data_IF_823051512513
#
_entry.id   IF_823051512513
#
_cell.length_a   1.000
_cell.length_b   1.000
_cell.length_c   1.000
_cell.angle_alpha   90.00
_cell.angle_beta   90.00
_cell.angle_gamma   90.00
#
_symmetry.space_group_name_H-M   'P 1'
#
loop_
_entity.id
_entity.type
_entity.pdbx_description
1 polymer ?
#
# COMPACT_ATOMS: atom_id res chain seq x y z
N UNK A 1 10.37 5.20 24.51
CA UNK A 1 9.33 4.57 23.46
C UNK A 1 8.22 3.18 24.53
N UNK A 2 7.52 3.22 25.06
CA UNK A 2 6.97 1.96 25.63
C UNK A 2 6.58 0.88 24.11
N UNK A 3 7.20 -0.07 24.44
CA UNK A 3 6.20 -1.19 23.91
C UNK A 3 5.33 -2.05 24.58
N UNK A 4 4.21 -2.19 23.82
CA UNK A 4 2.78 -2.24 24.35
C UNK A 4 2.26 -3.72 23.44
N UNK A 5 1.70 -4.96 24.44
CA UNK A 5 1.56 -5.90 24.36
C UNK A 5 2.32 -6.80 24.23
N UNK A 6 2.12 -8.61 23.95
CA UNK A 6 2.88 -9.68 23.84
C UNK A 6 3.70 -10.16 23.10
N UNK A 7 4.85 -10.58 23.49
CA UNK A 7 5.76 -10.93 22.17
C UNK A 7 5.20 -11.99 21.40
N UNK A 8 4.59 -11.89 20.13
CA UNK A 8 3.94 -12.98 19.08
C UNK A 8 5.43 -13.83 18.69
N UNK A 9 6.70 -13.85 18.74
CA UNK A 9 7.38 -14.79 18.43
C UNK A 9 8.59 -13.96 18.37
N UNK A 10 9.56 -14.56 17.69
CA UNK A 10 11.28 -14.19 17.09
C UNK A 10 11.69 -13.96 16.07
N UNK A 11 10.59 -14.38 14.80
CA UNK A 11 10.73 -14.03 13.83
C UNK A 11 10.80 -12.27 13.21
N UNK A 12 11.64 -12.32 11.98
CA UNK A 12 11.47 -10.66 11.50
C UNK A 12 10.20 -10.89 10.74
N UNK A 13 10.06 -9.76 10.67
CA UNK A 13 8.96 -9.14 9.53
C UNK A 13 7.71 -9.90 9.65
N UNK A 14 7.29 -10.42 10.30
CA UNK A 14 6.24 -11.23 10.25
C UNK A 14 4.41 -10.37 9.78
N UNK A 15 4.63 -9.30 10.09
CA UNK A 15 3.18 -8.55 9.61
C UNK A 15 3.75 -7.25 8.79
N UNK A 16 2.79 -7.37 7.30
CA UNK A 16 3.23 -6.13 6.98
C UNK A 16 1.97 -5.31 6.72
N UNK A 17 2.14 -3.80 7.38
CA UNK A 17 1.11 -2.86 6.91
C UNK A 17 -0.13 -3.62 8.33
N UNK A 18 -1.09 -2.52 8.74
CA UNK A 18 -2.38 -2.62 9.12
C UNK A 18 -3.66 -2.47 8.82
N UNK A 19 -4.85 -2.61 9.29
CA UNK A 19 -6.08 -2.19 8.77
C UNK A 19 -6.74 -2.09 10.29
N UNK A 20 -7.36 -1.02 10.27
CA UNK A 20 -8.73 -0.57 11.26
C UNK A 20 -9.73 -1.05 10.76
N UNK A 21 -10.17 -2.15 11.24
CA UNK A 21 -11.11 -3.16 11.32
C UNK A 21 -12.65 -2.29 11.26
N UNK A 22 -13.92 -2.75 11.08
CA UNK A 22 -15.04 -2.28 11.16
C UNK A 22 -15.63 -2.53 12.51
N UNK A 23 -14.87 -3.06 13.73
CA UNK A 23 -14.87 -3.03 15.02
C UNK A 23 -14.26 -2.09 15.83
N UNK A 24 -13.84 -1.36 14.87
CA UNK A 24 -12.54 -0.58 15.93
C UNK A 24 -11.49 -1.04 16.49
N UNK A 25 -11.04 -2.62 16.31
CA UNK A 25 -9.52 -3.15 15.99
C UNK A 25 -8.20 -3.18 15.51
N UNK A 26 -7.33 -3.40 15.66
CA UNK A 26 -6.31 -2.78 14.58
C UNK A 26 -5.72 -4.30 14.16
N UNK A 27 -5.20 -4.65 12.87
CA UNK A 27 -5.40 -6.02 12.42
C UNK A 27 -3.94 -6.24 11.58
N UNK A 28 -3.04 -6.75 11.71
CA UNK A 28 -1.95 -7.23 11.00
C UNK A 28 -1.87 -8.20 10.36
N UNK A 29 -1.43 -7.90 8.98
CA UNK A 29 -1.56 -8.37 8.09
C UNK A 29 -0.53 -9.58 7.78
N UNK A 30 -0.36 -10.77 7.30
CA UNK A 30 0.41 -11.89 7.62
C UNK A 30 1.51 -11.58 6.56
N UNK A 31 2.53 -11.47 6.57
CA UNK A 31 3.64 -11.22 5.57
C UNK A 31 4.29 -12.92 5.73
N UNK A 32 5.19 -13.04 7.01
CA UNK A 32 5.71 -14.31 7.19
C UNK A 32 5.25 -15.20 8.00
N UNK A 33 4.02 -14.10 8.83
CA UNK A 33 3.39 -15.22 9.94
C UNK A 33 1.96 -15.85 9.09
N UNK A 34 2.08 -17.13 9.89
CA UNK A 34 0.82 -18.05 9.62
C UNK A 34 -0.08 -17.43 9.83
N UNK A 35 -0.53 -16.40 10.75
CA UNK A 35 -2.22 -16.03 11.00
C UNK A 35 -1.74 -14.68 11.23
N UNK A 36 -3.25 -13.35 11.10
CA UNK A 36 -2.84 -12.16 11.16
C UNK A 36 -2.77 -12.30 13.19
N UNK A 37 -2.21 -10.95 13.18
CA UNK A 37 -2.75 -10.63 14.44
C UNK A 37 -3.52 -9.13 14.56
N UNK A 38 -4.01 -9.00 16.13
CA UNK A 38 -5.41 -8.35 16.77
C UNK A 38 -4.88 -7.63 17.83
N UNK A 39 -4.89 -6.41 17.80
CA UNK A 39 -4.04 -5.67 18.77
C UNK A 39 -5.87 -4.61 19.14
N UNK A 40 -5.69 -4.64 20.27
CA UNK A 40 -7.05 -3.31 20.93
C UNK A 40 -6.25 -2.43 21.67
N UNK A 41 -6.43 -1.14 21.34
CA UNK A 41 -6.26 -0.59 21.51
C UNK A 41 -6.85 0.39 23.21
N UNK A 42 -7.56 -0.40 23.19
CA UNK A 42 -8.24 0.25 24.31
C UNK A 42 -7.91 -0.67 26.14
N UNK A 43 -7.28 -1.84 25.64
CA UNK A 43 -7.09 -3.13 26.48
C UNK A 43 -5.66 -2.70 26.25
N UNK A 44 -5.20 -2.47 25.52
CA UNK A 44 -3.61 -2.40 25.20
C UNK A 44 -2.78 -4.15 25.02
N UNK A 45 -3.85 -4.98 24.43
CA UNK A 45 -3.53 -6.51 24.30
C UNK A 45 -3.55 -6.68 22.59
N UNK A 46 -2.40 -7.73 22.49
CA UNK A 46 -2.19 -8.20 21.01
C UNK A 46 -2.47 -9.65 21.01
N UNK A 47 -2.99 -10.06 19.99
CA UNK A 47 -3.36 -11.59 19.79
C UNK A 47 -3.36 -12.44 18.65
N UNK A 48 -2.95 -13.37 18.18
CA UNK A 48 -3.32 -14.08 17.25
C UNK A 48 -4.43 -14.65 16.78
N UNK A 49 -5.51 -14.54 15.43
CA UNK A 49 -6.65 -14.23 14.92
C UNK A 49 -6.66 -15.15 14.22
N UNK A 50 -7.78 -15.37 13.58
CA UNK A 50 -7.68 -16.31 12.39
C UNK A 50 -7.29 -18.17 12.13
N UNK A 51 -7.53 -18.98 11.03
CA UNK A 51 -6.74 -20.07 11.36
C UNK A 51 -5.74 -19.98 10.58
N UNK A 52 -4.78 -20.67 10.29
CA UNK A 52 -3.34 -20.55 9.46
C UNK A 52 -3.80 -20.60 8.28
N UNK A 53 -3.29 -19.58 7.77
CA UNK A 53 -2.87 -19.07 6.01
C UNK A 53 -1.86 -19.73 5.42
N UNK A 54 -1.25 -20.62 6.24
CA UNK A 54 0.17 -21.50 5.55
C UNK A 54 1.26 -20.48 5.89
N UNK A 55 2.48 -21.48 5.64
CA UNK A 55 3.78 -20.93 6.06
C UNK A 55 3.97 -20.17 4.86
N UNK A 56 6.02 -19.96 4.68
CA UNK A 56 5.90 -19.22 3.59
C UNK A 56 6.21 -17.78 3.85
N UNK A 57 7.15 -16.84 2.98
CA UNK A 57 7.57 -15.67 3.78
C UNK A 57 7.04 -14.22 2.26
N UNK A 58 6.79 -13.38 2.39
CA UNK A 58 6.33 -12.28 2.28
C UNK A 58 4.90 -12.38 0.94
N UNK A 59 3.87 -13.08 1.94
CA UNK A 59 2.80 -14.09 1.29
C UNK A 59 1.97 -12.63 0.68
N UNK A 60 1.35 -11.57 1.79
CA UNK A 60 0.48 -10.43 1.40
C UNK A 60 1.15 -8.96 2.42
N UNK A 61 1.09 -8.32 1.61
CA UNK A 61 1.38 -6.32 2.33
C UNK A 61 0.80 -5.86 2.14
N UNK A 62 0.64 -5.39 3.05
CA UNK A 62 -1.07 -4.52 3.79
C UNK A 62 -2.19 -4.82 3.39
N UNK A 63 -2.83 -3.65 3.90
CA UNK A 63 -4.46 -4.39 3.85
C UNK A 63 -5.33 -3.18 3.32
N UNK A 64 -6.68 -3.93 3.12
CA UNK A 64 -7.98 -3.03 2.87
C UNK A 64 -8.75 -3.42 3.58
N UNK A 65 -9.54 -2.36 4.58
CA UNK A 65 -10.96 -3.05 4.99
C UNK A 65 -11.90 -2.37 3.78
N UNK A 66 -12.23 -3.78 3.39
CA UNK A 66 -13.65 -4.27 2.29
C UNK A 66 -15.27 -3.62 3.15
N UNK A 67 -15.73 -3.34 2.07
CA UNK A 67 -17.29 -3.01 2.50
C UNK A 67 -17.86 -3.89 2.52
N UNK A 68 -18.27 -4.70 3.17
CA UNK A 68 -18.65 -6.23 3.77
C UNK A 68 -17.84 -6.16 5.25
N UNK A 69 -17.06 -5.61 5.92
CA UNK A 69 -16.33 -5.52 7.03
C UNK A 69 -15.44 -6.33 7.13
N UNK A 70 -14.87 -6.76 5.90
CA UNK A 70 -13.52 -7.96 6.25
C UNK A 70 -12.24 -7.25 5.52
N UNK A 71 -11.25 -7.90 6.64
CA UNK A 71 -10.04 -7.29 5.91
C UNK A 71 -9.49 -8.14 4.69
N UNK A 72 -8.66 -7.52 3.86
CA UNK A 72 -8.20 -7.79 2.56
C UNK A 72 -6.82 -7.97 2.51
N UNK A 73 -5.98 -8.87 2.29
CA UNK A 73 -4.63 -8.90 2.16
C UNK A 73 -3.86 -8.84 1.03
N UNK A 74 -3.04 -7.74 0.67
CA UNK A 74 -2.92 -7.80 -1.10
C UNK A 74 -1.82 -8.60 -1.46
N UNK A 75 -1.71 -9.55 -2.12
CA UNK A 75 -0.96 -10.78 -2.55
C UNK A 75 0.50 -9.95 -2.80
N UNK A 76 1.45 -9.95 -2.00
CA UNK A 76 2.98 -9.51 -2.66
C UNK A 76 3.69 -10.93 -3.34
N UNK A 77 3.65 -12.02 -2.58
CA UNK A 77 3.97 -13.17 -2.93
C UNK A 77 3.10 -14.49 -3.08
N UNK A 78 1.96 -13.91 -2.47
CA UNK A 78 0.90 -15.10 -2.24
C UNK A 78 0.03 -15.27 -3.88
N UNK A 79 -0.86 -16.33 -4.19
CA UNK A 79 -1.22 -16.41 -5.10
C UNK A 79 -2.43 -16.19 -5.58
N UNK A 80 -3.02 -15.94 -4.05
CA UNK A 80 -4.02 -14.99 -4.08
C UNK A 80 -4.43 -13.87 -2.64
N UNK A 81 -5.55 -13.47 -3.41
CA UNK A 81 -6.11 -12.26 -2.38
C UNK A 81 -6.61 -12.97 -1.06
N UNK A 82 -5.89 -12.46 0.51
CA UNK A 82 -6.36 -13.12 1.45
C UNK A 82 -7.67 -11.73 2.10
N UNK A 83 -8.88 -12.74 2.36
CA UNK A 83 -9.93 -12.00 3.51
C UNK A 83 -10.15 -13.15 4.54
N UNK A 84 -9.93 -11.88 5.34
CA UNK A 84 -10.54 -12.43 6.68
C UNK A 84 -11.66 -11.63 7.70
N UNK A 85 -12.40 -12.46 8.03
CA UNK A 85 -13.55 -12.22 8.93
C UNK A 85 -13.54 -11.67 10.56
N UNK A 86 -13.72 -10.70 10.66
CA UNK A 86 -13.16 -10.70 12.30
C UNK A 86 -14.80 -11.03 12.83
N UNK A 87 -16.15 -11.49 12.60
CA UNK A 87 -16.87 -11.67 12.64
C UNK A 87 -17.01 -13.56 12.95
N UNK A 88 -16.78 -13.84 12.31
CA UNK A 88 -16.04 -15.48 12.33
C UNK A 88 -14.85 -16.07 12.75
N UNK A 89 -13.85 -14.86 12.67
CA UNK A 89 -12.82 -15.45 12.49
C UNK A 89 -11.80 -16.25 11.72
N UNK A 90 -12.18 -15.79 10.57
CA UNK A 90 -11.89 -17.28 9.36
C UNK A 90 -11.27 -15.84 8.28
N UNK A 91 -10.13 -17.10 8.11
CA UNK A 91 -8.97 -16.52 7.20
C UNK A 91 -9.29 -16.89 5.65
N UNK A 92 -9.59 -16.86 4.29
CA UNK A 92 -9.41 -17.77 3.47
C UNK A 92 -8.98 -16.68 2.62
N UNK A 93 -8.66 -17.40 0.87
CA UNK A 93 -7.86 -17.09 0.30
C UNK A 93 -8.72 -17.35 -1.16
N UNK A 94 -9.00 -16.06 -1.95
CA UNK A 94 -10.02 -16.00 -2.57
C UNK A 94 -9.43 -15.05 -4.04
N UNK A 95 -10.06 -15.48 -5.12
CA UNK A 95 -9.93 -14.98 -6.58
C UNK A 95 -8.87 -16.37 -7.37
N UNK A 96 -8.92 -15.39 -8.55
CA UNK A 96 -7.93 -16.30 -9.18
C UNK A 96 -6.55 -16.68 -9.07
N UNK A 97 -5.92 -16.99 -9.53
CA UNK A 97 -4.40 -17.68 -9.55
C UNK A 97 -3.40 -16.26 -10.09
N UNK A 98 -2.72 -15.73 -8.98
CA UNK A 98 -2.05 -14.33 -9.49
C UNK A 98 -0.97 -14.48 -9.69
N UNK A 99 -0.37 -15.87 -10.03
CA UNK A 99 0.97 -16.45 -10.43
C UNK A 99 2.13 -16.09 -9.44
N UNK A 100 3.01 -16.82 -9.46
CA UNK A 100 4.10 -17.14 -8.49
C UNK A 100 5.34 -16.22 -8.40
N UNK A 101 5.19 -14.35 -9.28
CA UNK A 101 5.93 -13.98 -9.09
C UNK A 101 6.18 -12.91 -8.11
N UNK A 102 7.25 -12.65 -7.65
CA UNK A 102 7.72 -12.32 -6.36
C UNK A 102 7.21 -10.80 -5.96
N UNK A 103 6.97 -10.08 -4.52
CA UNK A 103 6.60 -8.47 -4.69
C UNK A 103 5.71 -7.89 -5.67
N UNK A 104 4.75 -8.67 -6.09
CA UNK A 104 3.71 -8.54 -7.30
C UNK A 104 3.21 -7.05 -6.97
N UNK A 105 2.39 -6.61 -5.70
CA UNK A 105 1.70 -5.21 -5.14
C UNK A 105 2.28 -5.09 -3.83
N UNK A 106 2.29 -3.68 -3.54
CA UNK A 106 3.23 -2.95 -2.09
C UNK A 106 2.30 -2.71 -1.51
N UNK A 107 1.00 -2.27 -1.74
CA UNK A 107 -0.32 -1.33 -1.04
C UNK A 107 -1.13 -1.93 -2.05
N UNK A 108 -2.57 -1.52 -1.29
CA UNK A 108 -3.87 -1.41 -1.76
C UNK A 108 -4.78 -0.15 -1.62
N UNK A 109 -5.96 -0.31 -1.71
CA UNK A 109 -6.88 0.91 -1.65
C UNK A 109 -8.54 0.18 -2.64
N UNK A 110 -9.54 1.10 -1.69
CA UNK A 110 -10.51 0.91 -1.53
C UNK A 110 -10.97 1.81 -2.76
N UNK A 111 -11.63 1.41 -3.94
CA UNK A 111 -12.38 2.57 -4.51
C UNK A 111 -13.69 2.68 -4.42
N UNK A 112 -14.32 3.70 -4.37
CA UNK A 112 -15.72 4.09 -4.74
C UNK A 112 -16.06 3.13 -5.55
N UNK A 113 -16.14 2.31 -6.44
CA UNK A 113 -16.89 1.36 -7.28
C UNK A 113 -16.81 0.33 -6.17
N UNK A 114 -16.60 0.18 -5.19
CA UNK A 114 -16.34 -1.24 -4.17
C UNK A 114 -15.52 -2.37 -4.37
N UNK A 115 -14.62 -1.77 -5.22
CA UNK A 115 -13.34 -3.21 -5.88
C UNK A 115 -12.37 -2.66 -4.60
N UNK A 116 -11.17 -3.46 -4.88
CA UNK A 116 -9.58 -3.17 -4.45
C UNK A 116 -9.12 -3.31 -5.26
N UNK A 117 -7.54 -2.32 -4.97
CA UNK A 117 -7.01 -2.33 -6.49
C UNK A 117 -5.52 -1.95 -5.38
N UNK A 118 -4.70 -3.32 -6.12
CA UNK A 118 -3.32 -3.36 -5.63
C UNK A 118 -2.38 -2.51 -6.36
N UNK A 119 -1.43 -1.66 -5.87
CA UNK A 119 -0.33 -0.64 -6.27
C UNK A 119 0.91 -1.78 -7.01
N UNK A 120 1.15 -1.72 -8.34
CA UNK A 120 2.29 -2.49 -8.90
C UNK A 120 3.63 -1.90 -8.29
N UNK A 121 4.18 -3.05 -8.11
CA UNK A 121 5.99 -3.19 -7.29
C UNK A 121 6.56 -3.69 -8.34
N UNK A 122 6.39 -4.82 -8.47
CA UNK A 122 7.03 -6.02 -9.36
C UNK A 122 6.20 -6.15 -10.41
N UNK A 123 4.86 -6.06 -9.82
CA UNK A 123 3.57 -6.37 -11.29
C UNK A 123 3.58 -5.48 -12.01
N UNK A 124 4.12 -5.70 -13.63
CA UNK A 124 3.54 -4.74 -14.93
C UNK A 124 1.87 -4.21 -14.45
N UNK A 125 1.31 -4.57 -14.22
CA UNK A 125 -0.68 -4.53 -14.11
C UNK A 125 -0.67 -4.05 -12.64
N UNK A 126 -2.28 -3.05 -12.37
CA UNK A 126 -2.74 -3.17 -10.92
C UNK A 126 -3.28 -4.08 -11.15
N UNK A 127 -3.62 -4.67 -9.84
CA UNK A 127 -4.20 -5.79 -9.05
C UNK A 127 -5.20 -5.04 -9.15
N UNK A 128 -6.99 -5.47 -9.75
CA UNK A 128 -8.60 -5.26 -9.18
C UNK A 128 -9.19 -6.53 -8.30
N UNK A 129 -9.44 -6.41 -7.64
CA UNK A 129 -10.18 -7.61 -6.62
C UNK A 129 -12.02 -7.03 -6.51
N UNK A 130 -12.78 -7.38 -6.73
CA UNK A 130 -14.35 -7.32 -6.59
C UNK A 130 -14.86 -8.88 -5.61
N UNK A 131 -14.90 -7.70 -3.91
CA UNK A 131 -14.91 -8.50 -3.16
C UNK A 131 -16.93 -8.97 -2.94
N UNK A 132 -17.67 -8.37 -3.95
CA UNK A 132 -18.27 -8.93 -3.76
C UNK A 132 -19.03 -10.10 -4.45
N UNK A 133 -18.16 -10.60 -5.70
CA UNK A 133 -17.85 -11.50 -6.41
C UNK A 133 -16.63 -12.28 -6.13
N UNK A 134 -15.88 -11.55 -5.76
CA UNK A 134 -14.59 -12.16 -4.98
C UNK A 134 -13.68 -12.85 -6.55
N UNK A 135 -13.47 -11.85 -7.01
CA UNK A 135 -12.83 -12.32 -8.92
C UNK A 135 -11.68 -10.97 -8.76
N UNK A 136 -10.52 -11.61 -8.93
CA UNK A 136 -9.50 -10.78 -8.97
C UNK A 136 -9.13 -10.50 -10.61
N UNK A 137 -8.52 -9.44 -11.01
CA UNK A 137 -8.60 -9.12 -12.83
C UNK A 137 -7.39 -8.56 -13.01
N UNK A 138 -6.66 -8.19 -13.77
CA UNK A 138 -5.67 -7.21 -13.85
C UNK A 138 -6.28 -6.07 -14.65
N UNK A 139 -5.50 -4.70 -14.30
CA UNK A 139 -6.16 -3.75 -15.15
C UNK A 139 -4.74 -2.54 -15.54
N UNK A 140 -4.85 -1.88 -16.30
CA UNK A 140 -3.69 -0.89 -17.20
C UNK A 140 -2.91 -1.55 -17.47
N UNK A 141 -3.37 -1.77 -18.76
CA UNK A 141 -2.46 -2.37 -19.77
C UNK A 141 -1.73 -1.25 -20.42
N UNK A 142 -0.28 -1.30 -21.34
CA UNK A 142 0.33 -0.28 -21.74
C UNK A 142 0.72 0.57 -20.89
N UNK A 143 0.83 0.97 -19.46
CA UNK A 143 1.52 1.65 -18.41
C UNK A 143 3.19 1.66 -18.89
N UNK A 144 3.55 0.95 -19.91
CA UNK A 144 5.31 1.10 -20.52
C UNK A 144 6.20 0.48 -19.19
N UNK A 145 7.17 -0.51 -19.52
CA UNK A 145 8.63 -0.71 -18.88
C UNK A 145 9.14 0.75 -18.49
N UNK A 146 9.74 1.50 -17.67
CA UNK A 146 10.65 0.64 -16.74
C UNK A 146 10.35 0.38 -15.49
N UNK A 147 10.24 -0.20 -14.98
CA UNK A 147 10.01 -0.80 -13.55
C UNK A 147 8.36 -0.23 -12.63
N UNK A 148 7.67 -1.31 -12.73
CA UNK A 148 6.99 -0.56 -11.84
C UNK A 148 6.78 -0.12 -10.42
N UNK A 149 7.50 0.38 -9.80
CA UNK A 149 8.31 0.29 -9.21
C UNK A 149 7.74 1.42 -8.06
N UNK A 150 6.33 0.98 -7.47
CA UNK A 150 5.55 1.87 -7.25
C UNK A 150 4.85 1.20 -5.22
N UNK A 151 5.13 1.91 -4.04
CA UNK A 151 4.86 1.92 -3.15
C UNK A 151 3.43 2.20 -2.31
N UNK A 152 2.54 1.80 -1.57
CA UNK A 152 1.61 2.45 -1.66
C UNK A 152 0.40 2.69 -2.30
N UNK A 153 -0.31 2.82 -1.95
CA UNK A 153 -1.99 3.60 -2.64
C UNK A 153 -2.48 4.64 -1.97
N UNK A 154 -3.10 6.19 -2.82
CA UNK A 154 -3.50 6.74 -2.13
C UNK A 154 -5.11 7.14 -2.98
N UNK A 155 -5.96 7.21 -2.45
CA UNK A 155 -7.37 7.50 -3.35
C UNK A 155 -7.27 9.13 -2.79
N UNK A 156 -7.16 10.20 -3.99
CA UNK A 156 -7.61 11.36 -4.04
C UNK A 156 -9.42 11.96 -4.13
N UNK A 157 -9.62 13.11 -3.91
CA UNK A 157 -11.11 13.29 -3.81
C UNK A 157 -11.46 13.59 -5.57
N UNK A 158 -10.71 13.50 -6.20
CA UNK A 158 -10.75 13.51 -7.91
C UNK A 158 -11.19 11.86 -8.23
N UNK A 159 -11.20 10.75 -7.64
CA UNK A 159 -11.90 9.48 -7.34
C UNK A 159 -10.45 8.81 -7.56
N UNK A 160 -9.52 9.06 -8.49
CA UNK A 160 -8.49 8.04 -8.88
C UNK A 160 -7.71 8.19 -7.93
N UNK A 161 -6.94 6.83 -8.19
CA UNK A 161 -5.81 5.99 -7.42
C UNK A 161 -4.50 6.61 -8.04
N UNK A 162 -3.78 7.03 -6.57
CA UNK A 162 -1.95 7.37 -6.92
C UNK A 162 -1.63 6.69 -6.16
N UNK A 163 -0.52 6.05 -7.10
CA UNK A 163 0.71 5.48 -7.10
C UNK A 163 2.36 6.18 -6.64
N UNK A 164 2.81 5.65 -5.81
CA UNK A 164 3.90 6.85 -5.53
C UNK A 164 5.09 6.31 -5.94
N UNK A 165 5.92 7.06 -6.50
CA UNK A 165 7.33 6.32 -7.46
C UNK A 165 8.19 5.92 -6.27
N UNK A 166 8.43 4.88 -5.91
CA UNK A 166 9.19 4.46 -5.19
C UNK A 166 10.59 4.49 -5.98
N UNK A 167 10.55 3.37 -7.34
CA UNK A 167 11.89 3.91 -8.25
C UNK A 167 11.40 3.76 -9.78
N UNK A 168 10.17 3.84 -9.98
CA UNK A 168 9.44 5.00 -11.31
C UNK A 168 9.76 6.45 -11.22
N UNK A 169 10.01 7.02 -12.39
CA UNK A 169 10.24 8.08 -12.93
C UNK A 169 9.50 9.70 -12.80
N UNK A 170 7.78 8.81 -12.70
CA UNK A 170 6.53 9.28 -12.48
C UNK A 170 5.99 9.05 -12.08
N UNK A 171 4.50 9.51 -11.53
CA UNK A 171 3.73 9.33 -10.70
C UNK A 171 2.38 8.32 -11.52
N UNK A 172 2.02 7.36 -10.95
CA UNK A 172 0.96 6.22 -11.73
C UNK A 172 -0.43 7.45 -11.11
N UNK A 173 -0.82 7.21 -11.86
CA UNK A 173 -2.61 7.50 -11.92
C UNK A 173 -3.58 6.69 -12.50
N UNK A 174 -4.72 6.18 -11.82
CA UNK A 174 -5.37 5.32 -12.52
C UNK A 174 -6.95 5.79 -11.48
N UNK A 175 -7.83 6.20 -12.52
CA UNK A 175 -9.49 6.15 -12.87
C UNK A 175 -9.93 4.79 -13.01
N UNK A 176 -10.47 4.62 -11.60
CA UNK A 176 -11.18 3.06 -11.61
C UNK A 176 -12.62 2.73 -11.99
N UNK A 177 -13.07 4.40 -12.87
CA UNK A 177 -14.22 5.04 -13.14
C UNK A 177 -14.23 3.97 -14.49
N UNK A 178 -13.38 4.15 -15.37
CA UNK A 178 -12.80 4.04 -16.66
C UNK A 178 -13.35 2.36 -17.07
N UNK A 179 -13.95 2.28 -17.61
CA UNK A 179 -14.40 0.91 -18.04
C UNK A 179 -12.74 0.41 -18.76
N UNK A 180 -12.73 -0.61 -18.77
CA UNK A 180 -11.36 -1.75 -19.32
C UNK A 180 -11.70 -2.06 -20.83
N UNK A 181 -11.30 -0.82 -21.94
CA UNK A 181 -11.30 -1.02 -23.27
C UNK A 181 -10.45 -1.95 -23.86
N UNK A 182 -10.00 -3.12 -23.37
CA UNK A 182 -9.32 -4.15 -23.67
C UNK A 182 -10.31 -5.18 -24.26
N UNK A 183 -11.51 -5.17 -23.66
CA UNK A 183 -12.81 -6.12 -24.60
C UNK A 183 -13.07 -5.35 -26.10
N UNK A 184 -12.67 -4.48 -26.13
CA UNK A 184 -13.05 -3.66 -27.45
C UNK A 184 -12.21 -3.57 -28.85
N UNK A 185 -11.36 -4.24 -28.29
CA UNK A 185 -10.35 -4.39 -29.39
C UNK A 185 -9.57 -3.45 -30.12
N UNK A 186 -9.84 -2.32 -29.55
CA UNK A 186 -9.12 -1.15 -29.75
C UNK A 186 -7.79 -1.11 -29.07
N UNK A 187 -6.66 -1.05 -30.40
CA UNK A 187 -4.91 -0.83 -29.97
C UNK A 187 -5.19 0.39 -29.76
N UNK A 188 -5.04 1.06 -28.44
CA UNK A 188 -4.62 1.71 -28.16
C UNK A 188 -3.28 2.40 -27.55
N UNK A 189 -2.64 1.85 -29.08
CA UNK A 189 -1.14 1.94 -29.33
C UNK A 189 -1.18 3.94 -29.12
N UNK A 190 -0.15 4.23 -28.08
CA UNK A 190 0.57 5.75 -27.66
C UNK A 190 -0.70 6.75 -26.89
N UNK A 191 -1.54 5.79 -26.21
CA UNK A 191 -1.76 6.65 -24.95
C UNK A 191 -1.52 6.40 -23.44
N UNK A 192 0.02 5.87 -23.59
CA UNK A 192 0.91 5.20 -22.42
C UNK A 192 0.74 6.68 -21.38
N UNK A 193 0.40 7.79 -21.98
CA UNK A 193 0.48 9.38 -21.14
C UNK A 193 -0.86 9.36 -20.47
N UNK A 194 -1.38 8.93 -20.52
CA UNK A 194 -2.56 8.88 -19.27
C UNK A 194 -2.47 8.94 -17.79
N UNK A 195 -1.70 8.01 -17.47
CA UNK A 195 -1.52 6.78 -16.44
C UNK A 195 -0.48 7.61 -15.45
N UNK A 196 0.60 8.20 -15.71
CA UNK A 196 1.70 8.57 -15.45
C UNK A 196 1.57 10.24 -15.50
N UNK A 197 2.38 11.26 -14.32
CA UNK A 197 2.23 12.32 -14.21
C UNK A 197 3.33 12.84 -13.33
N UNK A 198 3.64 14.21 -13.98
CA UNK A 198 4.72 14.70 -12.79
C UNK A 198 5.76 14.32 -14.04
N UNK A 199 7.17 15.67 -14.14
CA UNK A 199 8.62 15.51 -15.03
C UNK A 199 9.47 14.46 -14.98
N UNK A 200 9.56 13.17 -15.65
CA UNK A 200 10.98 12.44 -15.10
C UNK A 200 11.27 12.75 -14.30
N UNK A 201 12.36 14.14 -14.95
CA UNK A 201 13.72 14.54 -14.31
C UNK A 201 13.34 14.87 -12.76
N UNK A 202 12.26 15.11 -12.13
CA UNK A 202 12.12 15.87 -11.39
C UNK A 202 12.12 14.63 -10.34
N UNK A 203 11.74 13.35 -10.53
CA UNK A 203 11.54 12.01 -9.52
C UNK A 203 13.05 11.04 -10.02
N UNK A 204 13.85 11.83 -10.33
CA UNK A 204 14.89 10.79 -10.05
C UNK A 204 15.58 10.51 -9.35
N UNK A 205 16.36 9.10 -9.29
CA UNK A 205 16.66 7.92 -7.95
C UNK A 205 16.23 6.82 -7.66
N UNK A 206 16.35 6.00 -6.49
CA UNK A 206 15.95 4.80 -6.27
C UNK A 206 15.04 5.14 -4.43
N UNK A 207 14.23 4.56 -4.47
CA UNK A 207 13.57 4.39 -3.19
C UNK A 207 13.23 5.52 -2.40
N UNK A 208 12.71 6.57 -3.26
CA UNK A 208 12.49 7.95 -2.93
C UNK A 208 11.53 7.95 -2.14
N UNK A 209 10.49 7.61 -2.22
CA UNK A 209 9.26 7.50 -1.29
C UNK A 209 8.51 6.79 -0.40
N UNK A 210 7.98 6.15 0.33
CA UNK A 210 7.31 4.58 1.12
C UNK A 210 5.87 4.90 0.97
N UNK A 211 5.13 6.16 1.06
CA UNK A 211 3.69 5.98 1.84
C UNK A 211 3.48 7.27 1.08
N UNK A 212 1.68 7.60 1.00
CA UNK A 212 1.48 8.61 0.84
C UNK A 212 0.39 9.02 1.42
N UNK A 213 -0.06 10.06 1.82
CA UNK A 213 -1.02 10.43 2.95
C UNK A 213 -1.74 11.42 2.01
N UNK A 214 -3.64 11.37 2.28
CA UNK A 214 -4.20 13.06 1.89
C UNK A 214 -4.22 13.87 2.97
N UNK A 215 -3.40 15.34 2.11
CA UNK A 215 -3.54 16.35 3.67
C UNK A 215 -5.33 16.99 3.39
N UNK A 216 -5.14 17.94 3.96
CA UNK A 216 -6.51 18.80 4.46
C UNK A 216 -7.09 19.68 3.02
N UNK A 217 -5.49 20.24 2.22
CA UNK A 217 -6.00 20.98 1.06
C UNK A 217 -6.03 19.93 -0.08
N UNK A 218 -6.10 18.74 -0.05
CA UNK A 218 -6.73 17.82 -1.12
C UNK A 218 -5.97 17.36 -1.41
N UNK A 219 -4.30 17.53 -1.66
CA UNK A 219 -3.33 17.15 -2.46
C UNK A 219 -2.73 15.92 -1.36
N UNK A 220 -1.90 15.05 -2.28
CA UNK A 220 -1.12 13.85 -1.50
C UNK A 220 0.71 14.11 -1.13
N UNK A 221 0.80 13.69 -0.69
CA UNK A 221 2.32 14.04 0.38
C UNK A 221 2.50 12.76 0.83
N UNK A 222 3.88 12.40 -0.64
CA UNK A 222 4.62 11.36 0.09
C UNK A 222 5.96 11.55 0.95
N UNK A 223 5.92 10.58 1.80
CA UNK A 223 6.62 10.16 2.77
C UNK A 223 8.13 9.74 2.58
N UNK A 224 9.33 11.15 2.60
CA UNK A 224 10.70 10.60 1.89
C UNK A 224 11.17 9.44 2.46
N UNK A 225 12.05 8.65 1.67
CA UNK A 225 12.64 7.27 2.38
C UNK A 225 14.29 7.85 2.09
N UNK A 226 14.40 8.02 0.86
CA UNK A 226 15.99 8.52 0.42
C UNK A 226 16.00 9.74 -0.40
N UNK A 227 14.75 10.35 -0.47
CA UNK A 227 14.52 11.37 -1.42
C UNK A 227 14.50 12.40 -0.12
N UNK A 228 15.40 13.61 -0.86
CA UNK A 228 15.56 14.98 0.43
C UNK A 228 14.55 15.74 0.88
N UNK A 229 13.50 15.61 0.09
CA UNK A 229 12.01 16.55 0.38
C UNK A 229 10.83 15.51 0.21
N UNK A 230 9.58 15.94 0.85
CA UNK A 230 8.25 15.24 0.47
C UNK A 230 7.71 15.58 -1.14
N UNK A 231 7.05 14.59 -1.64
CA UNK A 231 6.51 14.41 -2.59
C UNK A 231 5.24 15.38 -2.34
N UNK A 232 4.89 16.29 -3.43
CA UNK A 232 3.57 17.02 -3.11
C UNK A 232 2.83 16.61 -4.81
N UNK A 233 1.63 15.92 -4.53
CA UNK A 233 0.71 15.68 -5.72
C UNK A 233 -0.44 16.43 -5.44
N UNK A 234 -0.83 17.29 -6.52
CA UNK A 234 -2.32 18.32 -6.50
C UNK A 234 -3.11 17.48 -7.75
N UNK A 235 -4.20 16.80 -7.15
CA UNK A 235 -5.09 15.69 -7.76
C UNK A 235 -5.86 16.85 -8.56
N UNK A 236 -6.48 17.83 -8.41
CA UNK A 236 -6.93 19.12 -9.32
C UNK A 236 -6.60 19.41 -9.89
N UNK A 237 -4.91 19.96 -10.28
CA UNK A 237 -4.11 20.41 -11.49
C UNK A 237 -3.49 19.43 -11.65
N UNK A 238 -3.68 18.13 -11.35
CA UNK A 238 -2.34 17.18 -11.99
C UNK A 238 -0.72 17.41 -11.88
N UNK A 239 -0.43 18.72 -11.37
CA UNK A 239 0.69 19.25 -10.78
C UNK A 239 1.53 18.82 -9.36
N UNK A 240 2.83 18.34 -9.99
CA UNK A 240 3.80 17.38 -9.11
C UNK A 240 5.14 18.14 -8.65
N UNK A 241 5.07 18.38 -7.40
CA UNK A 241 6.29 19.03 -6.93
C UNK A 241 7.05 18.55 -5.78
N UNK A 242 8.50 19.38 -5.20
CA UNK A 242 8.90 18.68 -4.51
C UNK A 242 8.63 19.62 -3.13
N UNK A 243 8.63 19.70 -2.13
CA UNK A 243 8.05 20.44 -0.91
C UNK A 243 8.69 20.10 0.04
N UNK A 244 8.46 21.38 0.90
CA UNK A 244 9.17 21.09 2.50
C UNK A 244 11.12 21.44 2.55
N UNK A 245 11.39 21.65 4.16
CA UNK A 245 12.65 21.54 4.02
C UNK A 245 13.56 20.43 3.17
N UNK A 246 15.35 21.15 2.46
CA UNK A 246 15.86 19.57 2.47
C UNK A 246 16.31 18.80 3.35
N UNK A 247 15.91 17.89 3.54
CA UNK A 247 16.07 16.63 4.60
C UNK A 247 17.21 15.89 4.75
N UNK A 248 18.35 16.73 3.49
CA UNK A 248 19.55 15.49 2.97
C UNK A 248 19.24 13.98 2.30
N UNK A 249 19.88 13.54 1.46
CA UNK A 249 19.94 12.46 0.55
C UNK A 249 19.69 11.42 1.33
N UNK A 250 19.37 10.14 1.66
CA UNK A 250 19.71 8.76 2.15
C UNK A 250 19.25 8.65 3.33
N UNK A 251 19.30 7.07 3.15
CA UNK A 251 19.32 6.76 5.40
C UNK A 251 17.49 6.67 5.91
N UNK A 252 16.85 5.94 5.35
CA UNK A 252 15.29 5.31 5.91
C UNK A 252 14.95 6.17 6.72
N UNK A 253 15.07 7.15 6.32
CA UNK A 253 14.99 8.13 7.86
C UNK A 253 13.24 8.27 8.37
N UNK A 254 12.54 8.03 7.77
CA UNK A 254 11.14 7.66 7.84
C UNK A 254 10.10 6.78 7.32
N UNK A 255 9.29 5.67 8.33
CA UNK A 255 9.12 4.70 7.99
C UNK A 255 7.58 4.71 7.96
N UNK A 256 7.22 6.20 7.99
CA UNK A 256 5.67 6.48 7.85
C UNK A 256 5.39 7.89 8.67
N UNK A 257 4.08 8.32 8.29
CA UNK A 257 3.65 9.40 8.27
C UNK A 257 1.84 9.50 8.37
N UNK A 258 2.01 10.02 10.10
CA UNK A 258 0.49 10.11 10.21
C UNK A 258 0.30 11.94 10.19
N UNK A 259 -1.33 12.10 9.61
CA UNK A 259 -1.75 13.52 9.64
C UNK A 259 -2.24 13.63 10.92
N UNK A 260 -1.82 14.67 11.80
CA UNK A 260 -2.45 15.45 12.86
C UNK A 260 -3.83 15.76 12.64
N UNK A 261 -4.62 16.19 13.59
CA UNK A 261 -5.81 16.71 13.59
C UNK A 261 -5.88 18.40 13.31
N UNK A 262 -5.07 18.88 13.12
CA UNK A 262 -4.64 19.60 13.06
C UNK A 262 -4.16 20.24 11.30
N UNK A 263 -3.83 18.99 10.76
CA UNK A 263 -3.39 19.34 9.21
C UNK A 263 -2.14 19.21 9.89
N UNK A 264 -1.21 19.19 10.39
CA UNK A 264 0.26 18.89 10.81
C UNK A 264 0.92 17.53 10.44
N UNK A 265 1.55 17.03 9.70
CA UNK A 265 2.21 16.23 8.70
C UNK A 265 3.43 15.44 9.82
N UNK A 266 3.28 14.57 10.83
CA UNK A 266 3.82 14.00 11.60
C UNK A 266 4.91 12.85 10.86
N UNK A 267 5.87 13.37 10.13
CA UNK A 267 6.42 11.88 10.08
C UNK A 267 7.37 10.74 10.98
N UNK A 268 6.96 9.90 10.79
CA UNK A 268 7.84 8.69 11.95
C UNK A 268 8.93 8.64 11.36
N UNK A 269 10.11 8.45 12.20
CA UNK A 269 11.61 8.76 12.12
C UNK A 269 11.96 7.21 12.68
N UNK A 270 13.06 6.87 12.05
CA UNK A 270 13.22 5.43 12.42
C UNK A 270 14.26 6.24 13.64
N UNK A 271 13.62 5.66 15.14
CA UNK A 271 14.56 5.34 16.11
C UNK A 271 15.47 4.29 16.36
N UNK A 272 16.91 3.83 15.35
CA UNK A 272 18.08 2.62 15.95
C UNK A 272 18.04 2.89 17.74
N UNK A 273 17.17 1.38 18.16
CA UNK A 273 17.93 1.33 19.26
C UNK A 273 19.11 0.62 18.85
N UNK A 274 20.42 1.00 19.27
CA UNK A 274 21.55 0.52 19.30
C UNK A 274 21.56 -0.07 20.91
N UNK A 275 21.22 -1.41 20.90
CA UNK A 275 21.84 -1.97 22.04
C UNK A 275 23.01 -1.74 22.17
N UNK A 276 23.85 -0.95 22.94
CA UNK A 276 25.20 -1.12 23.72
C UNK A 276 24.57 -1.60 25.08
N UNK A 277 24.91 -3.56 25.22
CA UNK A 277 24.88 -3.59 26.40
C UNK A 277 26.25 -3.05 26.77
N UNK A 278 26.24 -2.23 27.71
CA UNK A 278 28.11 -2.29 28.24
C UNK A 278 27.09 -2.63 29.69
N UNK A 279 28.36 -3.97 29.99
CA UNK A 279 28.64 -4.70 31.26
C UNK A 279 28.67 -4.02 32.46
#
# INVERSE_FOLDING_TARGET
VCLVGEDLGSKLAKWSGCVLGADGLIYGIPYDSPRLFCFDTSTQTCTLVGNSVGDGDGKWKNGVLGPDGCIYGIPGNALKVLRYDPRSEVATRLGEDLGDSENKWDGGVLASNGCMYGIPCSASQILKFDPKIKTASLVGHGMGTPSSDYCGGVIAGDGCIYGLPRGAEQVLQYDPRLKDLSSVGVDLGSMSWKWLIGPPDLLEGRMKWREGCLGPDGCIYGIPNNASRLLKIDPMSGEVSLVGEDLKEGGGKFHGGVLGRDGSLVLLVAVSCLFQQQC
#
